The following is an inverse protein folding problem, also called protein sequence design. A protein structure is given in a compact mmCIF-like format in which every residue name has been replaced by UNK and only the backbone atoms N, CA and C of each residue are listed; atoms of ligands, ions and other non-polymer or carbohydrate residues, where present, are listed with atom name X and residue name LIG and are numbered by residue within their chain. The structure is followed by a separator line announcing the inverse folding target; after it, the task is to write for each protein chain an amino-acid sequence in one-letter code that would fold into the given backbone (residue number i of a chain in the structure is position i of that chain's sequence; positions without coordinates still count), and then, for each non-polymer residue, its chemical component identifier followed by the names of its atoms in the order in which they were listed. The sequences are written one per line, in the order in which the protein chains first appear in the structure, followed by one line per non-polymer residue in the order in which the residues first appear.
data_IF_650025647552
#
_entry.id   IF_650025647552
#
_cell.length_a   1.000
_cell.length_b   1.000
_cell.length_c   1.000
_cell.angle_alpha   90.00
_cell.angle_beta   90.00
_cell.angle_gamma   90.00
#
_symmetry.space_group_name_H-M   'P 1'
#
loop_
_entity.id
_entity.type
_entity.pdbx_description
1 polymer ?
#
# COMPACT_ATOMS: atom_id res chain seq x y z
N UNK A 1 -9.68 -1.55 -18.56
CA UNK A 1 -9.34 -1.04 -17.09
C UNK A 1 -8.00 -1.82 -16.39
N UNK A 2 -7.20 -2.50 -16.53
CA UNK A 2 -6.63 -3.94 -16.05
C UNK A 2 -5.64 -3.36 -14.55
N UNK A 3 -5.71 -1.69 -14.56
CA UNK A 3 -5.04 -1.44 -13.58
C UNK A 3 -5.57 -0.33 -12.29
N UNK A 4 -6.57 -0.10 -13.08
CA UNK A 4 -7.32 1.08 -11.79
C UNK A 4 -7.03 0.49 -10.86
N UNK A 5 -7.62 -0.70 -10.19
CA UNK A 5 -7.44 -0.61 -8.88
C UNK A 5 -6.45 -0.70 -7.56
N UNK A 6 -4.99 -1.10 -8.74
CA UNK A 6 -3.83 -0.80 -8.22
C UNK A 6 -3.63 0.24 -7.73
N UNK A 7 -3.49 1.25 -9.32
CA UNK A 7 -3.31 2.43 -9.23
C UNK A 7 -4.69 3.38 -7.78
N UNK A 8 -5.98 3.05 -7.75
CA UNK A 8 -6.60 3.72 -6.52
C UNK A 8 -6.15 2.77 -5.36
N UNK A 9 -5.44 1.75 -5.00
CA UNK A 9 -4.88 1.43 -4.26
C UNK A 9 -3.64 2.20 -3.61
N UNK A 10 -2.84 2.19 -4.39
CA UNK A 10 -1.50 3.19 -4.45
C UNK A 10 -1.99 4.53 -4.07
N UNK A 11 -2.50 5.29 -4.61
CA UNK A 11 -2.90 6.60 -4.12
C UNK A 11 -3.72 6.99 -2.68
N UNK A 12 -4.59 6.37 -2.74
CA UNK A 12 -5.82 6.20 -1.50
C UNK A 12 -4.44 5.88 -0.26
N UNK A 13 -3.28 4.87 -0.54
CA UNK A 13 -2.35 4.93 0.39
C UNK A 13 -1.46 5.77 1.14
N UNK A 14 -0.83 6.87 -0.33
CA UNK A 14 -0.42 7.66 -0.25
C UNK A 14 -1.65 9.06 0.53
N UNK A 15 -2.15 9.16 0.54
CA UNK A 15 -2.91 10.49 1.19
C UNK A 15 -3.19 10.02 2.53
N UNK A 16 -3.44 8.41 2.55
CA UNK A 16 -4.06 8.60 4.35
C UNK A 16 -2.20 7.96 4.51
N UNK A 17 -1.18 7.99 3.77
CA UNK A 17 0.20 8.81 3.93
C UNK A 17 0.70 9.89 4.79
N UNK A 18 0.02 10.71 4.08
CA UNK A 18 0.26 11.80 3.97
C UNK A 18 -0.78 12.72 4.60
N UNK A 19 -1.97 12.08 5.37
CA UNK A 19 -2.54 12.97 6.74
C UNK A 19 -2.37 12.07 7.53
N UNK A 20 -1.75 10.85 7.92
CA UNK A 20 -0.87 10.37 8.98
C UNK A 20 0.06 11.25 9.57
N UNK A 21 0.89 11.54 8.51
CA UNK A 21 2.17 11.96 8.71
C UNK A 21 1.72 13.56 9.57
N UNK A 22 0.95 14.91 9.07
CA UNK A 22 0.15 15.89 9.18
C UNK A 22 -0.46 15.42 10.52
N UNK A 23 -1.08 14.71 11.13
CA UNK A 23 -1.59 14.77 12.23
C UNK A 23 -1.06 13.66 13.40
N UNK A 24 -0.53 12.77 12.90
CA UNK A 24 0.50 11.76 13.84
C UNK A 24 1.49 11.95 13.91
N UNK A 25 2.25 13.20 13.01
CA UNK A 25 3.77 13.31 13.72
C UNK A 25 4.03 14.75 13.57
N UNK A 26 3.51 15.73 13.04
CA UNK A 26 3.44 17.40 13.64
C UNK A 26 2.92 17.19 14.36
N UNK A 27 1.78 16.91 15.27
CA UNK A 27 0.53 17.56 16.23
C UNK A 27 0.79 16.25 16.97
N UNK A 28 1.58 15.48 17.07
CA UNK A 28 1.53 14.29 18.37
C UNK A 28 2.88 14.79 19.44
N UNK A 29 1.99 15.23 20.65
CA UNK A 29 2.91 14.74 21.92
C UNK A 29 3.82 14.22 22.59
N UNK A 30 3.50 12.83 21.55
CA UNK A 30 3.72 11.22 22.73
C UNK A 30 4.78 10.67 21.20
N UNK A 31 6.30 10.65 21.63
CA UNK A 31 7.12 9.84 21.29
C UNK A 31 7.18 9.06 20.88
N UNK A 32 6.30 8.06 21.95
CA UNK A 32 6.53 6.49 21.73
C UNK A 32 4.90 6.28 21.02
N UNK A 33 4.00 6.72 20.61
CA UNK A 33 2.61 7.14 20.10
C UNK A 33 3.42 7.04 18.77
N UNK A 34 4.04 8.04 18.21
CA UNK A 34 4.80 7.99 16.89
C UNK A 34 5.28 6.89 16.66
N UNK A 35 6.25 6.74 17.22
CA UNK A 35 7.00 5.10 16.85
C UNK A 35 5.98 4.34 16.77
N UNK A 36 5.29 4.22 17.75
CA UNK A 36 3.95 2.88 17.37
C UNK A 36 3.35 2.52 16.17
N UNK A 37 2.65 3.86 15.67
CA UNK A 37 2.00 4.64 14.06
C UNK A 37 3.05 3.96 13.05
N UNK A 38 4.35 4.44 13.32
CA UNK A 38 5.45 4.57 12.64
C UNK A 38 5.49 3.17 12.34
N UNK A 39 5.76 2.36 13.08
CA UNK A 39 5.54 0.41 12.73
C UNK A 39 4.61 -0.10 12.45
N UNK A 40 3.77 0.29 13.17
CA UNK A 40 2.13 -0.39 12.28
C UNK A 40 2.33 -0.23 10.88
N UNK A 41 2.57 1.07 10.34
CA UNK A 41 2.00 1.58 9.30
C UNK A 41 3.64 1.01 8.33
N UNK A 42 4.65 1.01 8.48
CA UNK A 42 5.56 0.42 7.39
C UNK A 42 5.49 -1.26 7.33
N UNK A 43 4.50 -2.14 8.95
CA UNK A 43 4.52 -3.12 8.53
C UNK A 43 3.12 -3.60 6.83
N UNK A 44 1.99 -2.72 7.54
CA UNK A 44 0.96 -2.63 6.36
C UNK A 44 1.82 -2.32 4.89
N UNK A 45 3.03 -1.57 4.83
CA UNK A 45 3.78 -1.04 3.37
C UNK A 45 3.75 -1.78 2.82
N UNK A 46 4.78 -3.07 4.05
CA UNK A 46 5.30 -4.24 3.12
C UNK A 46 4.45 -5.15 2.94
N UNK A 47 3.08 -5.38 3.29
CA UNK A 47 1.96 -6.47 3.02
C UNK A 47 1.75 -5.99 1.99
N UNK A 48 1.70 -4.18 1.57
CA UNK A 48 0.73 -3.75 0.11
C UNK A 48 1.99 -4.11 -0.71
N UNK A 49 3.37 -3.90 -0.54
CA UNK A 49 4.23 -4.43 -1.68
C UNK A 49 3.84 -5.63 -2.26
N UNK A 50 4.08 -6.43 -0.95
CA UNK A 50 3.77 -8.34 -1.14
C UNK A 50 3.11 -8.77 -2.15
N UNK A 51 1.93 -8.31 -1.81
CA UNK A 51 0.83 -8.30 -2.42
C UNK A 51 0.54 -7.64 -3.53
N UNK A 52 1.20 -6.36 -4.00
CA UNK A 52 1.29 -5.93 -5.53
C UNK A 52 2.28 -7.11 -5.83
N UNK A 53 3.28 -7.28 -5.79
CA UNK A 53 4.64 -7.82 -6.56
C UNK A 53 4.01 -9.35 -6.36
N UNK A 54 3.28 -9.98 -5.73
CA UNK A 54 2.75 -11.38 -6.12
C UNK A 54 1.85 -11.23 -6.98
N UNK A 55 0.77 -9.99 -7.57
CA UNK A 55 -0.11 -10.12 -8.18
C UNK A 55 0.73 -9.60 -9.38
N UNK A 56 1.41 -9.16 -9.26
CA UNK A 56 2.37 -9.34 -11.06
C UNK A 56 3.15 -10.32 -11.03
N UNK A 57 4.16 -11.02 -10.43
CA UNK A 57 4.37 -12.23 -10.50
C UNK A 57 3.24 -13.64 -11.12
N UNK A 58 2.10 -13.34 -10.70
CA UNK A 58 0.75 -14.14 -10.95
C UNK A 58 0.07 -13.63 -12.69
N UNK A 59 -0.18 -12.74 -12.75
CA UNK A 59 -0.57 -12.17 -14.28
C UNK A 59 0.51 -12.44 -15.77
N UNK A 60 1.75 -12.30 -15.24
CA UNK A 60 3.00 -12.77 -15.72
C UNK A 60 3.07 -14.34 -16.32
N UNK A 61 3.07 -14.99 -15.27
CA UNK A 61 2.81 -16.85 -15.44
C UNK A 61 1.70 -17.21 -15.37
N UNK A 62 0.75 -16.55 -16.28
CA UNK A 62 -0.70 -16.93 -16.38
C UNK A 62 -0.79 -17.64 -17.84
N UNK A 63 -1.09 -18.75 -17.90
CA UNK A 63 -0.87 -19.55 -19.28
C UNK A 63 -2.40 -18.73 -19.95
N UNK A 64 -3.14 -18.62 -19.29
CA UNK A 64 -4.88 -18.38 -20.14
C UNK A 64 -4.93 -16.91 -20.24
N UNK A 65 -4.02 -16.02 -19.94
CA UNK A 65 -4.24 -14.59 -19.65
C UNK A 65 -4.38 -14.10 -21.65
N UNK A 66 -3.97 -14.75 -22.38
CA UNK A 66 -4.44 -14.98 -24.05
C UNK A 66 -5.29 -15.39 -24.75
N UNK A 67 -5.99 -16.68 -23.75
CA UNK A 67 -7.15 -17.45 -24.18
C UNK A 67 -8.57 -17.09 -24.00
N UNK A 68 -8.99 -16.09 -23.16
CA UNK A 68 -9.84 -15.59 -22.49
C UNK A 68 -10.14 -14.35 -23.85
N UNK A 69 -11.13 -14.78 -24.76
CA UNK A 69 -12.03 -14.03 -25.83
C UNK A 69 -13.27 -14.02 -25.50
#
# INVERSE_FOLDING_TARGET
VKNLGIVALISGWLLLTAFGIYRGILESESLVFTISILVLWIGILILLVSAIRQRYKEAKDDPYKDVEI
#
